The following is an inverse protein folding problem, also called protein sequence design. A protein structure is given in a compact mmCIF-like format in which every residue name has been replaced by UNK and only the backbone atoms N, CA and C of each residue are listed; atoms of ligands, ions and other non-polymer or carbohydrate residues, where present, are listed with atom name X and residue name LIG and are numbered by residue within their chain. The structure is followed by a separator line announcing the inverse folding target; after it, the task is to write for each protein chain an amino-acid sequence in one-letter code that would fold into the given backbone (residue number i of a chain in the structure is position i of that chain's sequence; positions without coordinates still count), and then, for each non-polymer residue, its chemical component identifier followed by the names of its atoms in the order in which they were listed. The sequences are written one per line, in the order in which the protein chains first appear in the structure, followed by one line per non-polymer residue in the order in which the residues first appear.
data_IF_623487955835
#
_entry.id   IF_623487955835
#
_cell.length_a   1.000
_cell.length_b   1.000
_cell.length_c   1.000
_cell.angle_alpha   90.00
_cell.angle_beta   90.00
_cell.angle_gamma   90.00
#
_symmetry.space_group_name_H-M   'P 1'
#
loop_
_entity.id
_entity.type
_entity.pdbx_description
1 polymer ?
#
# COMPACT_ATOMS: atom_id res chain seq x y z
N UNK A 1 -26.77 -19.91 -13.85
CA UNK A 1 -26.09 -20.00 -12.91
C UNK A 1 -24.51 -20.05 -12.75
N UNK A 2 -24.15 -20.41 -13.67
CA UNK A 2 -22.24 -20.35 -14.03
C UNK A 2 -21.66 -18.93 -13.37
N UNK A 3 -21.95 -17.81 -13.83
CA UNK A 3 -21.88 -17.15 -14.14
C UNK A 3 -21.31 -15.81 -12.99
N UNK A 4 -22.45 -16.33 -11.82
CA UNK A 4 -23.05 -15.47 -10.57
C UNK A 4 -21.97 -16.62 -9.26
N UNK A 5 -22.03 -17.94 -9.98
CA UNK A 5 -20.44 -18.59 -8.72
C UNK A 5 -18.83 -18.27 -9.43
N UNK A 6 -18.94 -17.34 -10.48
CA UNK A 6 -17.68 -16.71 -10.77
C UNK A 6 -17.59 -15.52 -10.71
N UNK A 7 -18.33 -14.52 -10.62
CA UNK A 7 -18.06 -13.37 -10.11
C UNK A 7 -17.72 -13.18 -8.34
N UNK A 8 -18.97 -14.14 -7.87
CA UNK A 8 -18.45 -14.28 -6.14
C UNK A 8 -16.94 -15.00 -5.98
N UNK A 9 -16.31 -15.47 -6.76
CA UNK A 9 -15.58 -15.92 -6.48
C UNK A 9 -14.07 -14.99 -6.77
N UNK A 10 -14.20 -14.03 -8.00
CA UNK A 10 -13.71 -12.79 -8.10
C UNK A 10 -13.51 -12.11 -7.27
N UNK A 11 -14.76 -11.69 -7.15
CA UNK A 11 -14.77 -10.84 -6.05
C UNK A 11 -14.50 -11.02 -4.16
N UNK A 12 -14.32 -12.53 -4.58
CA UNK A 12 -13.39 -12.66 -2.74
C UNK A 12 -12.18 -12.66 -2.99
N UNK A 13 -11.39 -13.01 -4.27
CA UNK A 13 -9.86 -12.77 -4.45
C UNK A 13 -9.67 -11.70 -4.64
N UNK A 14 -10.28 -10.63 -5.62
CA UNK A 14 -9.98 -9.26 -5.21
C UNK A 14 -9.97 -8.39 -4.01
N UNK A 15 -10.45 -9.01 -2.97
CA UNK A 15 -10.68 -8.66 -1.53
C UNK A 15 -9.45 -9.68 -0.80
N UNK A 16 -9.82 -10.08 -0.85
CA UNK A 16 -8.21 -10.90 0.05
C UNK A 16 -6.92 -10.40 -0.47
N UNK A 17 -7.05 -10.22 -1.61
CA UNK A 17 -5.80 -9.39 -2.49
C UNK A 17 -5.64 -7.82 -1.92
N UNK A 18 -6.71 -7.46 -1.63
CA UNK A 18 -6.89 -6.05 -1.55
C UNK A 18 -6.75 -5.64 0.18
N UNK A 19 -6.69 -6.88 1.11
CA UNK A 19 -6.72 -7.11 2.61
C UNK A 19 -5.27 -7.07 2.74
N UNK A 20 -4.46 -7.80 1.84
CA UNK A 20 -2.79 -7.46 1.75
C UNK A 20 -1.89 -6.37 1.53
N UNK A 21 -2.58 -6.11 0.38
CA UNK A 21 -2.18 -4.86 -0.29
C UNK A 21 -2.47 -3.01 1.16
N UNK A 22 -3.69 -3.16 1.55
CA UNK A 22 -3.65 -2.47 3.18
C UNK A 22 -3.18 -2.68 3.77
N UNK A 23 -2.46 -4.15 4.50
CA UNK A 23 -2.06 -4.42 5.40
C UNK A 23 -0.04 -4.20 4.87
N UNK A 24 0.32 -4.41 3.34
CA UNK A 24 1.67 -3.60 3.24
C UNK A 24 2.04 -2.39 3.39
N UNK A 25 0.33 -1.31 2.61
CA UNK A 25 0.50 0.31 3.11
C UNK A 25 0.55 0.43 5.00
N UNK A 26 0.05 -0.10 5.48
CA UNK A 26 0.28 0.43 6.79
C UNK A 26 1.29 0.10 7.20
N UNK A 27 2.56 -1.23 6.78
CA UNK A 27 3.75 -1.09 7.28
C UNK A 27 4.37 -0.24 6.86
N UNK A 28 4.33 0.02 5.57
CA UNK A 28 4.94 1.43 4.96
C UNK A 28 4.93 2.62 5.40
N UNK A 29 3.76 2.89 5.74
CA UNK A 29 3.04 3.98 6.34
C UNK A 29 3.79 4.17 7.84
N UNK A 30 3.88 3.06 8.54
CA UNK A 30 4.39 3.20 9.56
C UNK A 30 6.17 3.55 9.79
N UNK A 31 6.65 2.60 8.87
CA UNK A 31 8.24 3.08 8.39
C UNK A 31 8.20 4.71 8.41
N UNK A 32 7.25 4.63 7.59
CA UNK A 32 7.45 6.29 6.97
C UNK A 32 7.31 7.57 8.21
N UNK A 33 6.46 7.70 9.23
CA UNK A 33 6.14 8.00 9.91
C UNK A 33 7.67 7.93 10.93
N UNK A 34 8.18 7.05 11.27
CA UNK A 34 8.70 6.41 11.97
C UNK A 34 9.99 7.04 11.66
N UNK A 35 10.73 6.91 10.66
CA UNK A 35 11.59 7.37 10.09
C UNK A 35 11.35 9.17 9.73
N UNK A 36 10.57 9.80 9.44
CA UNK A 36 10.10 11.09 9.29
C UNK A 36 10.68 11.82 11.21
N UNK A 37 10.17 10.74 12.04
CA UNK A 37 10.79 12.00 13.00
C UNK A 37 11.79 11.46 13.68
N UNK A 38 12.72 10.65 12.73
CA UNK A 38 14.62 10.42 12.94
C UNK A 38 15.27 11.59 12.36
N UNK A 39 14.24 11.58 10.81
CA UNK A 39 14.81 12.92 10.27
C UNK A 39 15.04 14.06 11.24
N UNK A 40 13.83 14.62 11.45
CA UNK A 40 13.29 15.74 12.35
C UNK A 40 14.43 15.92 13.40
N UNK A 41 14.96 14.38 13.90
CA UNK A 41 15.65 14.54 15.50
C UNK A 41 17.24 14.63 15.50
N UNK A 42 17.35 14.86 13.69
CA UNK A 42 18.74 15.10 13.17
C UNK A 42 19.36 15.75 12.85
N UNK A 43 20.56 16.35 13.28
CA UNK A 43 21.29 17.52 12.82
C UNK A 43 21.36 17.67 11.31
N UNK A 44 21.35 18.33 10.68
CA UNK A 44 21.68 18.13 9.36
C UNK A 44 23.10 18.37 9.44
N UNK A 45 23.83 17.60 8.42
CA UNK A 45 25.20 17.38 8.20
C UNK A 45 25.86 16.42 8.83
N UNK A 46 24.81 15.56 9.83
CA UNK A 46 25.51 14.51 10.58
C UNK A 46 25.19 13.23 9.87
N UNK A 47 26.35 12.21 9.47
CA UNK A 47 25.84 11.06 8.56
C UNK A 47 24.61 10.25 9.10
N UNK A 48 24.22 10.52 10.13
CA UNK A 48 22.66 9.80 10.48
C UNK A 48 21.25 10.37 9.47
N UNK A 49 21.38 11.61 9.66
CA UNK A 49 20.67 12.35 9.00
C UNK A 49 20.40 11.89 7.53
N UNK A 50 21.50 11.62 6.55
CA UNK A 50 21.29 11.50 5.29
C UNK A 50 21.13 9.45 5.02
N UNK A 51 21.37 8.99 6.17
CA UNK A 51 21.04 7.44 6.48
C UNK A 51 19.61 7.59 6.88
N UNK A 52 18.80 8.36 7.76
CA UNK A 52 17.29 8.58 7.81
C UNK A 52 17.06 9.00 6.65
N UNK A 53 17.35 10.32 5.65
CA UNK A 53 16.66 10.44 4.49
C UNK A 53 16.51 9.82 3.84
N UNK A 54 17.60 8.46 3.33
CA UNK A 54 17.59 7.66 2.00
C UNK A 54 16.89 6.70 2.57
N UNK A 55 16.19 6.02 3.98
CA UNK A 55 15.37 5.49 4.40
C UNK A 55 13.99 6.17 4.12
N UNK A 56 14.02 6.94 4.40
CA UNK A 56 12.78 7.90 3.98
C UNK A 56 12.10 7.63 2.49
N UNK A 57 13.41 8.01 1.80
CA UNK A 57 12.87 7.93 0.55
C UNK A 57 12.61 6.29 -0.18
N UNK A 58 13.53 5.46 0.32
CA UNK A 58 12.66 4.31 0.47
C UNK A 58 11.35 3.47 0.76
N UNK A 59 10.94 4.09 1.73
CA UNK A 59 9.77 3.62 2.71
C UNK A 59 8.85 4.70 1.53
N UNK A 60 9.06 5.59 1.10
CA UNK A 60 8.14 6.52 0.19
C UNK A 60 8.36 5.76 -1.43
N UNK A 61 8.94 5.45 -1.60
CA UNK A 61 9.25 4.50 -3.06
C UNK A 61 8.53 3.16 -2.90
N UNK A 62 8.00 2.57 -1.63
CA UNK A 62 7.33 1.08 -1.28
C UNK A 62 5.94 2.17 -1.58
N UNK A 63 5.91 2.83 -0.63
CA UNK A 63 4.32 3.45 -0.88
C UNK A 63 3.64 3.78 -2.37
N UNK A 64 4.81 4.59 -2.97
CA UNK A 64 4.50 4.79 -4.26
C UNK A 64 4.18 3.81 -5.75
N UNK A 65 4.66 2.23 -5.04
CA UNK A 65 4.06 1.71 -5.72
C UNK A 65 2.89 0.73 -4.75
N UNK A 66 2.90 0.34 -3.93
CA UNK A 66 1.53 0.00 -3.03
C UNK A 66 0.41 0.97 -3.32
N UNK A 67 0.33 2.08 -3.38
CA UNK A 67 -0.83 2.63 -3.72
C UNK A 67 -1.63 2.91 -4.49
N UNK A 68 -0.91 2.46 -6.28
CA UNK A 68 -1.62 2.27 -7.63
C UNK A 68 -1.90 0.98 -7.13
N UNK A 69 -1.69 0.27 -6.60
CA UNK A 69 -1.37 -1.68 -7.14
C UNK A 69 -3.09 -1.34 -6.25
N UNK A 70 -3.23 -0.85 -4.73
CA UNK A 70 -4.51 -0.71 -4.11
C UNK A 70 -5.60 -0.34 -4.89
N UNK A 71 -5.71 0.90 -5.68
CA UNK A 71 -6.64 1.54 -6.61
C UNK A 71 -6.72 0.73 -8.12
N UNK A 72 -6.13 -0.04 -8.18
CA UNK A 72 -6.17 -1.19 -9.67
C UNK A 72 -6.90 -1.80 -8.84
N UNK A 73 -7.35 -2.58 -8.04
CA UNK A 73 -7.50 -3.62 -7.62
C UNK A 73 -9.29 -3.30 -6.73
N UNK A 74 -8.90 -1.97 -6.64
CA UNK A 74 -10.34 -1.10 -5.92
C UNK A 74 -11.19 -1.30 -7.44
N UNK A 75 -10.62 -0.50 -8.73
CA UNK A 75 -11.06 -0.65 -9.97
C UNK A 75 -12.01 -1.69 -10.45
N UNK A 76 -10.97 -2.91 -10.33
CA UNK A 76 -11.50 -4.18 -10.63
C UNK A 76 -12.67 -4.70 -10.10
N UNK A 77 -12.64 -4.05 -8.55
CA UNK A 77 -13.80 -4.34 -7.64
C UNK A 77 -15.05 -3.75 -8.12
N UNK A 78 -14.97 -2.57 -8.48
CA UNK A 78 -16.31 -1.85 -8.60
C UNK A 78 -16.51 -2.32 -9.96
N UNK A 79 -15.77 -2.84 -10.89
CA UNK A 79 -16.07 -3.68 -12.69
C UNK A 79 -17.23 -5.25 -12.35
N UNK A 80 -17.23 -5.49 -10.77
CA UNK A 80 -17.94 -6.73 -10.79
C UNK A 80 -19.27 -6.42 -10.63
N UNK A 81 -20.05 -6.74 -11.88
CA UNK A 81 -21.47 -6.86 -11.27
C UNK A 81 -22.42 -6.48 -10.11
N UNK A 82 -22.98 -6.18 -9.53
CA UNK A 82 -23.72 -6.26 -8.36
C UNK A 82 -25.48 -7.25 -9.01
N UNK A 83 -25.04 -8.15 -8.79
CA UNK A 83 -26.55 -8.80 -8.80
C UNK A 83 -27.45 -8.22 -8.43
N UNK A 84 -28.64 -7.18 -9.13
CA UNK A 84 -29.38 -6.95 -8.55
C UNK A 84 -30.84 -7.96 -8.56
#
# INVERSE_FOLDING_TARGET
MKTRDINKREDSVIREILVGLLEDFREHAEVVLKVQRDVESTDPGDDRFDRAVARLDAALTALGVTVPAILKELDRLDEIPEDK
#
